data_IF_841039666243
#
_entry.id   IF_841039666243
#
_cell.length_a   1.000
_cell.length_b   1.000
_cell.length_c   1.000
_cell.angle_alpha   90.00
_cell.angle_beta   90.00
_cell.angle_gamma   90.00
#
_symmetry.space_group_name_H-M   'P 1'
#
loop_
_entity.id
_entity.type
_entity.pdbx_description
1 polymer ?
#
# COMPACT_ATOMS: atom_id res chain seq x y z
N UNK A 1 -5.66 -63.40 2.21
CA UNK A 1 -7.04 -63.49 2.06
C UNK A 1 -7.36 -62.03 1.15
N UNK A 2 -7.54 -61.99 0.01
CA UNK A 2 -7.70 -60.60 -0.55
C UNK A 2 -8.97 -60.82 -0.83
N UNK A 3 -9.85 -58.81 0.17
CA UNK A 3 -10.77 -58.55 0.00
C UNK A 3 -10.77 -57.61 -1.19
N UNK A 4 -11.94 -57.90 -1.95
CA UNK A 4 -11.94 -56.67 -3.09
C UNK A 4 -12.78 -55.37 -2.61
N UNK A 5 -12.89 -54.20 -2.85
CA UNK A 5 -13.54 -53.04 -2.88
C UNK A 5 -14.63 -52.92 -3.90
N UNK A 6 -16.10 -52.95 -3.77
CA UNK A 6 -16.91 -52.89 -4.15
C UNK A 6 -16.76 -51.05 -4.63
N UNK A 7 -17.48 -51.14 -6.45
CA UNK A 7 -17.46 -49.89 -6.85
C UNK A 7 -18.93 -49.38 -6.69
N UNK A 8 -18.94 -47.81 -6.21
CA UNK A 8 -20.39 -47.48 -6.41
C UNK A 8 -20.07 -45.58 -7.14
N UNK A 9 -21.30 -46.15 -8.54
CA UNK A 9 -21.44 -45.44 -9.76
C UNK A 9 -22.62 -44.30 -9.05
N UNK A 10 -22.26 -43.36 -9.06
CA UNK A 10 -23.39 -42.58 -8.82
C UNK A 10 -23.99 -41.83 -9.90
N UNK A 11 -25.24 -41.38 -10.29
CA UNK A 11 -25.51 -41.17 -11.56
C UNK A 11 -25.54 -39.15 -11.58
N UNK A 12 -24.93 -38.51 -12.58
CA UNK A 12 -25.23 -37.59 -13.18
C UNK A 12 -26.88 -36.88 -13.20
N UNK A 13 -27.25 -35.62 -12.58
CA UNK A 13 -28.25 -35.40 -12.38
C UNK A 13 -28.73 -34.09 -13.60
N UNK A 14 -28.95 -34.21 -15.03
CA UNK A 14 -29.27 -32.57 -16.07
C UNK A 14 -30.12 -32.06 -15.41
N UNK A 15 -30.14 -31.16 -15.32
CA UNK A 15 -31.52 -30.19 -15.11
C UNK A 15 -30.75 -28.83 -16.25
N UNK A 16 -32.03 -29.21 -17.34
CA UNK A 16 -32.48 -28.01 -18.11
C UNK A 16 -33.17 -26.94 -17.88
N UNK A 17 -33.03 -25.57 -17.88
CA UNK A 17 -34.16 -24.58 -17.16
C UNK A 17 -34.06 -23.59 -18.00
N UNK A 18 -34.85 -23.54 -19.27
CA UNK A 18 -35.25 -22.47 -19.71
C UNK A 18 -35.98 -21.26 -19.38
N UNK A 19 -35.32 -19.92 -19.19
CA UNK A 19 -35.76 -18.89 -19.21
C UNK A 19 -35.89 -17.89 -20.10
N UNK A 20 -37.51 -18.01 -20.31
CA UNK A 20 -37.95 -16.87 -21.59
C UNK A 20 -37.66 -15.09 -21.47
N UNK A 21 -37.66 -15.09 -23.02
CA UNK A 21 -37.15 -13.86 -23.19
C UNK A 21 -38.96 -12.96 -22.84
N UNK A 22 -38.87 -11.90 -22.06
CA UNK A 22 -39.65 -10.49 -21.56
C UNK A 22 -39.25 -9.21 -22.74
N UNK A 23 -40.19 -9.26 -24.18
CA UNK A 23 -39.89 -7.82 -24.19
C UNK A 23 -40.75 -6.92 -23.97
N UNK A 24 -40.07 -5.16 -23.61
CA UNK A 24 -41.16 -4.65 -23.58
C UNK A 24 -40.81 -3.36 -24.29
N UNK A 25 -41.50 -2.60 -24.54
CA UNK A 25 -41.59 -1.62 -25.73
C UNK A 25 -40.81 -0.09 -25.53
N UNK A 26 -40.55 0.48 -26.32
CA UNK A 26 -40.23 1.84 -26.45
C UNK A 26 -41.43 2.68 -26.01
N UNK A 27 -41.22 4.02 -25.27
CA UNK A 27 -41.36 5.31 -25.14
C UNK A 27 -40.49 6.08 -25.30
N UNK A 28 -41.01 6.94 -26.88
CA UNK A 28 -40.71 8.33 -27.22
C UNK A 28 -40.93 9.30 -26.95
N UNK A 29 -40.62 10.47 -25.64
CA UNK A 29 -41.05 11.69 -26.43
C UNK A 29 -40.19 12.87 -26.03
N UNK A 30 -40.20 14.20 -26.85
CA UNK A 30 -39.01 15.22 -27.13
C UNK A 30 -39.61 16.20 -25.66
N UNK A 31 -38.64 17.48 -26.30
CA UNK A 31 -38.59 18.69 -24.85
C UNK A 31 -39.42 19.58 -25.11
N UNK A 32 -38.95 20.50 -23.86
CA UNK A 32 -38.84 21.80 -23.57
C UNK A 32 -40.30 22.72 -23.84
N UNK A 33 -40.60 23.79 -22.99
CA UNK A 33 -39.51 24.79 -22.95
C UNK A 33 -39.49 25.63 -21.38
N UNK A 34 -38.87 26.23 -21.48
CA UNK A 34 -38.33 27.87 -20.49
C UNK A 34 -39.61 28.38 -19.90
N UNK A 35 -39.77 28.93 -18.85
CA UNK A 35 -40.29 30.44 -18.12
C UNK A 35 -40.09 30.74 -16.52
N UNK A 36 -39.20 32.02 -16.51
CA UNK A 36 -39.37 33.32 -15.66
C UNK A 36 -39.44 32.77 -14.07
N UNK A 37 -38.53 33.30 -13.01
CA UNK A 37 -39.12 34.61 -12.83
C UNK A 37 -40.14 35.36 -11.84
N UNK A 38 -39.97 35.42 -11.07
CA UNK A 38 -40.20 36.82 -10.05
C UNK A 38 -39.97 36.63 -8.99
N UNK A 39 -39.65 38.03 -7.83
CA UNK A 39 -39.72 37.88 -6.79
C UNK A 39 -40.66 38.68 -6.04
N UNK A 40 -40.34 38.44 -4.58
CA UNK A 40 -40.93 39.50 -3.42
C UNK A 40 -40.79 38.99 -2.26
N UNK A 41 -39.91 38.95 -1.87
CA UNK A 41 -39.88 40.54 -0.39
C UNK A 41 -40.99 40.22 0.90
N UNK A 42 -40.84 40.07 2.08
CA UNK A 42 -40.80 40.95 2.93
C UNK A 42 -42.00 40.69 3.63
N UNK A 43 -42.47 40.15 5.20
CA UNK A 43 -42.40 41.35 6.37
C UNK A 43 -42.51 40.67 7.50
N UNK A 44 -41.61 41.46 8.40
CA UNK A 44 -42.12 41.15 9.89
C UNK A 44 -42.58 40.50 11.01
N UNK A 45 -41.62 40.71 12.10
CA UNK A 45 -41.82 40.69 13.57
C UNK A 45 -42.73 41.18 14.34
N UNK A 46 -43.46 40.74 15.07
CA UNK A 46 -42.63 40.94 16.19
C UNK A 46 -43.39 40.20 17.57
N UNK A 47 -42.47 40.03 18.72
CA UNK A 47 -42.90 40.22 20.20
C UNK A 47 -42.80 39.29 21.21
N UNK A 48 -42.35 38.62 22.26
CA UNK A 48 -42.62 39.05 23.79
C UNK A 48 -43.38 38.14 24.20
N UNK A 49 -42.78 37.39 25.01
CA UNK A 49 -43.07 37.34 26.72
C UNK A 49 -42.40 36.76 27.55
N UNK A 50 -42.20 36.71 28.68
CA UNK A 50 -41.62 36.70 29.95
C UNK A 50 -41.76 35.34 30.64
N UNK A 51 -41.28 34.79 31.60
CA UNK A 51 -40.75 34.16 33.18
C UNK A 51 -42.07 33.14 33.42
N UNK A 52 -42.02 32.30 33.82
CA UNK A 52 -42.07 30.70 34.92
C UNK A 52 -40.95 30.18 34.94
N UNK A 53 -40.18 30.13 36.32
CA UNK A 53 -40.17 29.19 37.26
C UNK A 53 -41.00 28.48 37.98
N UNK A 54 -40.80 27.06 37.51
CA UNK A 54 -41.86 25.72 38.52
C UNK A 54 -40.90 24.68 38.05
N UNK A 55 -39.96 24.22 39.63
CA UNK A 55 -39.24 23.57 39.56
C UNK A 55 -40.11 21.89 39.61
N UNK A 56 -40.33 21.10 38.85
CA UNK A 56 -40.64 20.18 38.49
C UNK A 56 -39.47 18.83 38.67
N UNK A 57 -39.53 18.28 39.75
CA UNK A 57 -38.96 16.91 40.26
C UNK A 57 -39.28 15.83 39.07
N UNK A 58 -38.50 16.09 37.99
CA UNK A 58 -38.96 14.37 37.04
C UNK A 58 -38.20 13.23 37.74
N UNK A 59 -39.15 12.42 38.03
CA UNK A 59 -38.70 11.45 38.33
C UNK A 59 -38.21 10.29 37.03
N UNK A 60 -37.38 10.42 36.53
CA UNK A 60 -36.79 9.57 35.53
C UNK A 60 -37.05 7.94 35.99
N UNK A 61 -38.14 7.51 36.40
CA UNK A 61 -37.97 6.13 36.17
C UNK A 61 -37.43 5.61 34.61
N UNK A 62 -36.43 4.94 34.90
CA UNK A 62 -35.75 4.37 33.80
C UNK A 62 -36.25 3.23 33.18
N UNK A 63 -36.90 3.50 32.12
CA UNK A 63 -38.23 2.35 31.59
C UNK A 63 -37.16 0.85 31.41
N UNK A 64 -37.85 -0.11 32.06
CA UNK A 64 -36.89 -1.35 31.96
C UNK A 64 -36.80 -1.65 30.77
N UNK A 65 -36.19 -0.78 29.62
CA UNK A 65 -36.23 -1.39 28.08
C UNK A 65 -35.15 -0.07 28.21
N UNK A 66 -34.28 0.25 28.95
CA UNK A 66 -33.10 0.98 29.00
C UNK A 66 -31.85 0.37 29.82
N UNK A 67 -32.78 -0.59 30.64
CA UNK A 67 -31.50 -1.39 31.37
C UNK A 67 -31.51 -2.60 30.87
N UNK A 68 -32.61 -3.18 30.12
CA UNK A 68 -31.88 -3.80 28.89
C UNK A 68 -31.29 -4.11 27.61
N UNK A 69 -31.47 -2.67 27.33
CA UNK A 69 -30.56 -2.54 25.91
C UNK A 69 -28.74 -2.57 26.51
N UNK A 70 -28.90 -1.52 27.95
CA UNK A 70 -27.51 -1.67 28.72
C UNK A 70 -26.78 -2.93 28.71
N UNK A 71 -27.66 -4.29 29.17
CA UNK A 71 -27.57 -5.04 29.31
C UNK A 71 -26.87 -5.60 28.26
N UNK A 72 -28.07 -5.77 26.95
CA UNK A 72 -27.26 -6.38 25.66
C UNK A 72 -25.89 -5.95 25.17
N UNK A 73 -25.89 -4.79 25.26
CA UNK A 73 -24.58 -3.64 25.05
C UNK A 73 -23.38 -4.05 25.82
N UNK A 74 -23.62 -4.92 27.58
CA UNK A 74 -22.56 -5.09 28.22
C UNK A 74 -22.48 -6.55 27.82
N UNK A 75 -23.08 -7.15 27.23
CA UNK A 75 -23.07 -9.29 26.80
C UNK A 75 -22.35 -9.09 25.40
N UNK A 76 -22.69 -8.22 24.71
CA UNK A 76 -21.88 -8.47 23.31
C UNK A 76 -20.07 -7.45 23.56
N UNK A 77 -19.98 -6.56 24.52
CA UNK A 77 -19.08 -6.46 24.69
C UNK A 77 -17.99 -7.19 25.38
N UNK A 78 -18.35 -7.79 26.26
CA UNK A 78 -18.19 -8.89 26.88
C UNK A 78 -17.77 -10.45 25.99
N UNK A 79 -18.46 -10.83 24.99
CA UNK A 79 -18.54 -11.72 23.87
C UNK A 79 -17.01 -11.18 23.08
N UNK A 80 -17.29 -10.42 22.89
CA UNK A 80 -16.16 -9.50 21.77
C UNK A 80 -14.51 -9.45 22.57
N UNK A 81 -14.90 -9.11 23.84
CA UNK A 81 -12.78 -9.33 24.51
C UNK A 81 -12.62 -10.83 24.51
N UNK A 82 -13.62 -11.76 24.99
CA UNK A 82 -13.16 -13.09 25.15
C UNK A 82 -13.60 -14.08 24.04
N UNK A 83 -13.44 -13.27 22.59
CA UNK A 83 -12.82 -13.98 21.41
C UNK A 83 -11.54 -13.35 21.01
N UNK A 84 -10.92 -12.38 21.79
CA UNK A 84 -9.59 -12.20 21.31
C UNK A 84 -8.30 -12.77 22.12
N UNK A 85 -8.88 -12.58 23.58
CA UNK A 85 -8.28 -13.47 24.98
C UNK A 85 -7.53 -14.40 24.37
N UNK A 86 -8.58 -15.50 23.76
CA UNK A 86 -8.02 -17.01 23.24
C UNK A 86 -6.77 -17.00 22.49
N UNK A 87 -6.39 -16.34 22.05
CA UNK A 87 -5.12 -16.15 21.65
C UNK A 87 -3.98 -16.68 22.04
N UNK A 88 -3.84 -17.76 22.83
CA UNK A 88 -2.60 -18.22 23.43
C UNK A 88 -1.03 -17.81 23.17
N UNK A 89 -0.19 -16.84 23.41
CA UNK A 89 0.71 -16.62 23.15
C UNK A 89 1.48 -17.61 22.31
N UNK A 90 2.54 -17.53 21.16
CA UNK A 90 2.65 -18.57 20.63
C UNK A 90 1.86 -19.61 19.39
N UNK A 91 0.75 -19.37 18.83
CA UNK A 91 0.00 -19.88 17.83
C UNK A 91 -0.08 -18.76 16.49
N UNK A 92 0.31 -19.15 15.33
CA UNK A 92 0.45 -18.34 13.95
C UNK A 92 -0.09 -18.90 12.96
N UNK A 93 -0.89 -18.43 12.06
CA UNK A 93 -2.25 -18.69 11.17
C UNK A 93 -1.46 -19.25 9.45
N UNK A 94 -1.47 -20.14 9.52
CA UNK A 94 -0.57 -20.93 7.83
C UNK A 94 -1.82 -21.74 7.41
N UNK A 95 -1.53 -21.18 5.84
CA UNK A 95 -2.46 -21.48 4.27
C UNK A 95 -2.45 -23.05 4.31
N UNK A 96 -3.19 -23.90 3.72
CA UNK A 96 -2.58 -25.34 3.24
C UNK A 96 -2.34 -24.87 1.50
N UNK A 97 -2.36 -25.78 0.58
CA UNK A 97 -2.32 -25.50 -0.79
C UNK A 97 -3.41 -25.03 -1.93
N UNK A 98 -4.67 -25.44 -0.33
CA UNK A 98 -6.18 -25.34 -0.93
C UNK A 98 -6.85 -23.93 -0.01
N UNK A 99 -6.34 -23.54 0.74
CA UNK A 99 -6.11 -22.04 1.00
C UNK A 99 -6.91 -22.37 2.44
N UNK A 100 -7.19 -23.33 3.18
CA UNK A 100 -8.03 -23.49 4.39
C UNK A 100 -6.76 -22.63 5.38
N UNK A 101 -7.76 -22.15 6.52
CA UNK A 101 -6.76 -21.42 7.48
C UNK A 101 -6.57 -22.59 8.86
N UNK A 102 -4.87 -23.05 9.16
CA UNK A 102 -4.93 -23.58 9.99
C UNK A 102 -4.14 -22.97 10.79
N UNK A 103 -4.60 -22.79 12.46
CA UNK A 103 -3.45 -22.57 13.66
C UNK A 103 -2.55 -23.07 13.80
N UNK A 104 -1.27 -22.83 14.01
CA UNK A 104 -0.03 -24.14 13.98
C UNK A 104 0.20 -23.19 15.24
N UNK A 105 0.85 -23.98 16.24
CA UNK A 105 2.10 -23.72 17.31
C UNK A 105 3.31 -23.49 17.12
N UNK A 106 4.30 -22.23 17.65
CA UNK A 106 5.44 -22.36 17.71
C UNK A 106 6.21 -23.52 16.92
N UNK A 107 6.16 -24.64 17.82
CA UNK A 107 6.94 -25.60 18.33
C UNK A 107 7.01 -26.39 16.77
N UNK A 108 5.87 -26.39 15.87
CA UNK A 108 5.85 -26.91 14.67
C UNK A 108 6.41 -25.94 13.36
N UNK A 109 6.78 -24.91 13.89
CA UNK A 109 7.88 -24.32 12.60
C UNK A 109 9.06 -25.38 11.80
N UNK A 110 8.62 -25.29 10.71
CA UNK A 110 9.86 -26.13 9.72
C UNK A 110 9.46 -27.70 10.06
N UNK A 111 8.44 -28.05 9.87
CA UNK A 111 7.50 -29.54 9.98
C UNK A 111 6.36 -28.92 9.25
N UNK A 112 6.34 -30.82 8.61
CA UNK A 112 4.88 -30.60 8.00
C UNK A 112 4.01 -31.47 8.19
N UNK A 113 2.83 -30.30 8.37
CA UNK A 113 1.37 -30.70 8.79
C UNK A 113 0.58 -31.41 7.70
N UNK A 114 -0.46 -31.99 8.20
CA UNK A 114 -2.02 -32.30 7.41
C UNK A 114 -2.97 -31.43 7.49
N UNK A 115 -3.72 -30.87 6.30
CA UNK A 115 -4.54 -29.87 7.06
C UNK A 115 -5.78 -30.52 7.40
N UNK A 116 -6.72 -30.51 8.64
CA UNK A 116 -7.87 -30.49 9.02
C UNK A 116 -8.91 -30.55 8.07
N UNK A 117 -9.21 -29.95 7.15
CA UNK A 117 -9.93 -30.27 6.35
C UNK A 117 -10.10 -30.62 4.74
N UNK A 118 -9.03 -30.78 4.66
CA UNK A 118 -8.90 -30.81 3.19
C UNK A 118 -7.84 -31.90 3.13
N UNK A 119 -7.11 -32.39 4.39
CA UNK A 119 -6.06 -33.40 4.31
C UNK A 119 -4.91 -32.96 3.57
N UNK A 120 -4.40 -32.40 2.92
CA UNK A 120 -3.27 -31.81 1.96
C UNK A 120 -2.12 -32.11 3.02
N UNK A 121 -1.16 -31.78 2.66
CA UNK A 121 0.19 -31.73 3.50
C UNK A 121 0.39 -30.27 3.17
N UNK A 122 1.05 -29.75 4.32
CA UNK A 122 1.43 -28.25 4.21
C UNK A 122 2.81 -28.08 4.89
N UNK A 123 3.34 -27.17 4.20
CA UNK A 123 4.74 -27.05 5.25
C UNK A 123 4.63 -25.92 5.88
N UNK A 124 5.01 -25.83 7.56
CA UNK A 124 5.15 -24.95 8.15
C UNK A 124 6.58 -23.58 8.02
N UNK A 125 6.85 -22.93 7.69
CA UNK A 125 8.10 -22.07 7.47
C UNK A 125 8.76 -21.90 8.85
N UNK A 126 10.19 -22.30 8.55
CA UNK A 126 11.00 -22.35 9.70
C UNK A 126 11.21 -21.04 10.14
N UNK A 127 11.79 -21.12 11.63
CA UNK A 127 11.89 -19.37 11.88
C UNK A 127 13.62 -19.39 11.45
N UNK A 128 13.47 -17.78 10.36
CA UNK A 128 15.04 -17.95 10.58
C UNK A 128 15.28 -17.51 11.46
N UNK A 129 17.06 -17.96 11.83
CA UNK A 129 17.73 -17.91 13.03
C UNK A 129 17.41 -16.11 13.01
N UNK A 130 17.10 -15.33 13.90
CA UNK A 130 17.38 -13.78 14.39
C UNK A 130 18.61 -14.22 14.73
N UNK A 131 19.90 -13.74 13.60
CA UNK A 131 21.11 -13.64 13.86
C UNK A 131 21.33 -12.78 15.48
N UNK A 132 21.64 -12.91 16.47
CA UNK A 132 21.69 -11.86 17.11
C UNK A 132 23.28 -11.10 17.06
N UNK A 133 22.89 -10.28 16.45
CA UNK A 133 23.79 -9.44 15.47
C UNK A 133 23.45 -7.84 16.05
N UNK A 134 23.51 -7.96 17.41
CA UNK A 134 23.78 -6.35 18.12
C UNK A 134 24.96 -6.36 18.43
N UNK A 135 25.93 -5.66 18.08
CA UNK A 135 27.09 -4.87 18.44
C UNK A 135 28.27 -5.35 17.31
N UNK A 136 29.35 -4.06 16.28
CA UNK A 136 30.22 -3.62 15.79
C UNK A 136 30.15 -4.14 14.12
N UNK A 137 29.53 -2.92 13.53
CA UNK A 137 30.51 -2.79 12.13
C UNK A 137 29.44 -1.43 11.90
N UNK A 138 30.12 -0.19 12.04
CA UNK A 138 30.02 0.67 11.06
C UNK A 138 30.69 0.68 9.49
N UNK A 139 30.10 0.55 8.47
CA UNK A 139 30.23 0.19 7.69
C UNK A 139 29.42 1.32 6.62
N UNK A 140 29.99 2.46 5.70
CA UNK A 140 28.92 3.42 5.05
C UNK A 140 29.02 2.53 3.85
N UNK A 141 27.63 2.97 3.73
CA UNK A 141 27.06 2.60 2.50
C UNK A 141 26.75 3.57 1.91
N UNK A 142 27.84 3.84 0.98
CA UNK A 142 28.11 4.98 -0.08
C UNK A 142 26.74 4.32 -1.47
N UNK A 143 25.58 5.08 -0.96
CA UNK A 143 24.41 5.25 -1.86
C UNK A 143 24.52 6.03 -3.13
N UNK A 144 24.01 5.37 -4.05
CA UNK A 144 24.67 6.23 -5.18
C UNK A 144 23.68 7.66 -5.52
N UNK A 145 24.34 8.85 -6.04
CA UNK A 145 23.98 9.82 -6.19
C UNK A 145 23.06 10.08 -8.01
N UNK A 146 21.48 9.62 -6.88
CA UNK A 146 20.43 10.01 -8.17
C UNK A 146 19.54 10.59 -7.73
N UNK A 147 19.76 11.99 -7.83
CA UNK A 147 18.47 12.60 -8.07
C UNK A 147 17.56 13.60 -6.67
N UNK A 148 18.15 14.39 -6.92
CA UNK A 148 17.21 15.87 -6.63
C UNK A 148 17.96 16.27 -4.32
N UNK A 149 18.24 16.80 -4.17
CA UNK A 149 18.31 17.95 -3.00
C UNK A 149 17.82 17.60 -1.66
N UNK A 150 17.16 16.22 -1.16
CA UNK A 150 16.94 15.66 -0.30
C UNK A 150 18.18 15.69 1.00
N UNK A 151 18.79 17.71 1.09
CA UNK A 151 19.54 17.54 2.35
C UNK A 151 18.88 17.04 3.68
N UNK A 152 19.57 15.74 4.17
CA UNK A 152 18.89 15.33 5.04
C UNK A 152 19.18 16.47 6.44
N UNK A 153 17.64 17.02 6.32
CA UNK A 153 17.47 18.39 7.57
C UNK A 153 17.66 17.61 8.87
N UNK A 154 18.21 17.81 9.61
CA UNK A 154 18.54 17.33 11.49
C UNK A 154 18.03 18.74 11.89
N UNK A 155 17.60 18.08 12.82
CA UNK A 155 16.57 19.35 14.01
C UNK A 155 16.67 19.11 14.98
N UNK A 156 17.67 18.59 15.85
CA UNK A 156 17.32 18.04 17.03
C UNK A 156 17.08 16.64 16.90
N UNK A 157 16.35 16.13 17.98
CA UNK A 157 15.74 14.42 17.85
C UNK A 157 14.81 14.09 16.46
N UNK A 158 14.14 15.00 15.34
CA UNK A 158 13.61 15.03 14.27
C UNK A 158 15.17 15.04 13.34
N UNK A 159 14.81 13.75 12.58
CA UNK A 159 15.44 13.23 11.55
C UNK A 159 14.45 13.01 10.59
N UNK A 160 14.63 13.11 8.68
CA UNK A 160 13.83 12.57 8.25
C UNK A 160 12.11 13.93 8.23
N UNK A 161 12.53 14.87 7.07
CA UNK A 161 11.28 15.92 6.68
C UNK A 161 10.93 16.06 5.72
N UNK A 162 9.61 15.75 5.72
CA UNK A 162 8.46 15.62 4.50
C UNK A 162 7.28 17.02 4.56
N UNK A 163 7.94 17.59 3.60
CA UNK A 163 6.75 18.86 3.45
C UNK A 163 6.06 18.51 2.49
N UNK A 164 4.70 19.63 2.79
CA UNK A 164 3.41 20.18 1.84
C UNK A 164 2.55 18.89 1.88
N UNK A 165 2.98 17.71 2.86
CA UNK A 165 1.69 16.87 2.66
C UNK A 165 0.26 16.83 2.93
N UNK A 166 -0.80 16.19 2.22
CA UNK A 166 -2.24 17.10 1.93
C UNK A 166 -2.53 16.23 3.32
N UNK A 167 -2.87 16.71 4.10
CA UNK A 167 -4.02 16.81 5.29
C UNK A 167 -5.06 17.28 5.33
N UNK A 168 -5.71 15.96 5.43
CA UNK A 168 -7.48 16.22 5.10
C UNK A 168 -8.72 15.69 6.79
N UNK A 169 -9.26 16.94 6.75
CA UNK A 169 -10.50 17.16 8.18
C UNK A 169 -11.98 16.80 7.35
N UNK A 170 -12.67 15.53 7.79
CA UNK A 170 -13.53 15.24 7.16
C UNK A 170 -14.52 14.44 8.07
N UNK A 171 -16.03 15.18 7.97
CA UNK A 171 -16.67 14.88 8.93
C UNK A 171 -17.60 13.59 8.06
N UNK A 172 -17.70 12.40 8.62
CA UNK A 172 -18.03 11.40 8.09
C UNK A 172 -19.59 11.62 7.32
N UNK A 173 -20.28 12.39 8.26
CA UNK A 173 -21.78 12.65 8.04
C UNK A 173 -22.20 13.73 6.93
N UNK A 174 -20.90 14.48 6.76
CA UNK A 174 -21.02 15.50 5.69
C UNK A 174 -20.62 15.15 4.19
N UNK A 175 -19.70 13.84 4.01
CA UNK A 175 -18.94 12.98 3.21
C UNK A 175 -19.75 12.53 1.63
N UNK A 176 -20.13 13.39 0.71
CA UNK A 176 -19.75 12.90 -0.62
C UNK A 176 -19.33 12.09 -1.15
N UNK A 177 -19.52 11.18 -0.84
CA UNK A 177 -18.70 10.07 -1.94
C UNK A 177 -18.53 10.05 -2.88
N UNK A 178 -17.23 10.68 -3.62
CA UNK A 178 -17.56 10.33 -5.15
C UNK A 178 -16.07 11.03 -5.50
N UNK A 179 -15.38 9.99 -6.55
CA UNK A 179 -14.18 9.97 -7.08
C UNK A 179 -13.70 11.89 -7.22
N UNK A 180 -12.47 11.81 -6.06
CA UNK A 180 -11.55 12.80 -5.86
C UNK A 180 -12.58 14.78 -5.17
N UNK A 181 -13.49 13.76 -4.26
CA UNK A 181 -14.39 15.07 -3.80
C UNK A 181 -13.37 15.66 -2.59
N UNK A 182 -12.42 15.10 -2.34
CA UNK A 182 -11.25 15.52 -1.19
C UNK A 182 -10.05 15.96 -1.67
N UNK A 183 -9.87 15.88 -3.27
CA UNK A 183 -8.55 16.55 -3.98
C UNK A 183 -8.44 17.71 -3.93
N UNK A 184 -9.43 18.52 -3.93
CA UNK A 184 -9.02 20.32 -2.97
C UNK A 184 -9.87 20.59 -1.84
N UNK A 185 -9.93 19.66 -0.98
CA UNK A 185 -9.50 19.85 0.14
C UNK A 185 -9.03 19.35 1.30
N UNK A 186 -7.64 20.09 1.46
CA UNK A 186 -7.11 19.76 2.20
C UNK A 186 -6.10 20.97 2.60
N UNK A 187 -5.37 21.18 4.14
CA UNK A 187 -4.84 21.67 4.39
C UNK A 187 -2.84 21.13 4.23
N UNK A 188 -1.66 21.56 3.59
CA UNK A 188 -0.42 21.31 3.52
C UNK A 188 -0.23 21.50 5.10
N UNK A 189 0.95 20.16 5.19
CA UNK A 189 1.34 20.31 6.48
C UNK A 189 2.67 19.46 6.61
N UNK A 190 3.60 19.96 6.92
CA UNK A 190 4.72 19.09 7.49
C UNK A 190 4.45 18.12 8.38
N UNK A 191 5.55 17.34 7.90
CA UNK A 191 5.77 15.68 8.44
C UNK A 191 7.58 16.18 9.42
N UNK A 192 7.61 15.54 10.90
CA UNK A 192 8.79 15.16 11.28
C UNK A 192 8.80 14.09 11.95
N UNK A 193 9.70 13.09 11.48
CA UNK A 193 9.80 11.84 12.31
C UNK A 193 11.03 11.89 13.42
N UNK A 194 10.95 11.09 14.64
CA UNK A 194 11.93 10.93 15.36
C UNK A 194 11.78 9.63 16.01
N UNK A 195 12.77 9.14 17.03
CA UNK A 195 12.69 7.83 17.82
C UNK A 195 11.21 7.79 18.19
N UNK A 196 10.73 9.02 19.40
CA UNK A 196 10.05 9.06 20.07
C UNK A 196 8.18 8.76 19.32
N UNK A 197 8.35 9.18 17.79
CA UNK A 197 6.88 9.49 17.04
C UNK A 197 6.89 10.40 16.03
N UNK A 198 5.99 10.67 15.99
CA UNK A 198 5.65 11.70 13.98
C UNK A 198 5.15 12.84 14.82
N UNK A 199 5.73 13.99 14.13
CA UNK A 199 5.31 15.15 13.78
C UNK A 199 4.66 15.54 12.97
N UNK A 200 3.35 16.19 13.13
CA UNK A 200 2.75 16.82 11.81
C UNK A 200 2.66 18.64 12.34
N UNK A 201 2.79 19.38 11.11
CA UNK A 201 3.01 21.06 11.78
C UNK A 201 2.20 21.65 10.72
N UNK A 202 1.12 22.30 10.64
CA UNK A 202 0.41 22.96 10.38
C UNK A 202 0.59 24.43 10.45
N UNK A 203 1.68 24.33 8.82
CA UNK A 203 2.31 26.12 9.41
C UNK A 203 1.38 27.35 9.02
N UNK A 204 0.38 27.00 8.75
CA UNK A 204 -0.63 28.70 8.24
C UNK A 204 -1.98 28.29 8.30
N UNK A 205 -2.99 28.83 8.65
CA UNK A 205 -4.27 28.59 8.81
C UNK A 205 -5.31 28.72 7.53
N UNK A 206 -5.74 28.10 7.27
CA UNK A 206 -6.55 27.82 5.73
C UNK A 206 -7.59 29.03 5.44
N UNK A 207 -7.68 29.78 4.99
CA UNK A 207 -8.69 31.01 4.65
C UNK A 207 -7.70 32.26 5.23
N UNK A 208 -6.38 32.11 6.11
CA UNK A 208 -6.46 33.44 6.27
C UNK A 208 -6.03 34.56 5.24
N UNK A 209 -7.08 35.44 5.45
CA UNK A 209 -7.40 36.83 4.51
C UNK A 209 -6.29 37.85 4.52
N UNK A 210 -5.51 37.54 5.60
CA UNK A 210 -4.15 39.04 5.32
C UNK A 210 -2.59 37.91 5.71
N UNK A 211 -2.30 37.55 4.73
CA UNK A 211 -1.03 37.30 4.03
C UNK A 211 -0.48 36.11 4.73
N UNK A 212 -0.88 35.24 5.66
CA UNK A 212 -0.18 34.04 5.78
C UNK A 212 -0.04 32.85 4.60
N UNK A 213 0.01 33.50 3.25
CA UNK A 213 0.01 32.86 2.27
C UNK A 213 1.02 31.66 2.18
N UNK A 214 1.62 30.75 1.18
CA UNK A 214 2.68 29.91 0.94
C UNK A 214 4.09 30.40 0.65
N UNK A 215 3.98 31.85 0.50
CA UNK A 215 5.10 32.47 0.47
C UNK A 215 5.60 32.79 2.05
N UNK A 216 5.60 32.72 3.21
CA UNK A 216 5.79 32.99 4.09
C UNK A 216 6.03 31.59 5.03
N UNK A 217 5.21 30.28 4.47
CA UNK A 217 5.47 29.18 4.68
C UNK A 217 7.22 28.67 5.11
N UNK A 218 8.33 28.99 3.73
CA UNK A 218 9.77 28.80 4.35
C UNK A 218 10.02 29.48 5.71
N UNK A 219 9.63 30.48 5.86
CA UNK A 219 10.21 31.75 6.97
C UNK A 219 9.80 31.26 8.40
N UNK A 220 8.69 30.40 8.60
CA UNK A 220 7.87 29.59 9.24
C UNK A 220 8.85 27.65 9.70
N UNK A 221 9.08 27.56 8.59
CA UNK A 221 9.77 26.17 8.42
C UNK A 221 11.11 26.35 9.30
N UNK A 222 11.89 27.55 8.96
CA UNK A 222 13.04 28.29 9.27
C UNK A 222 13.10 28.34 10.73
N UNK A 223 11.87 29.42 11.23
CA UNK A 223 11.82 29.24 12.93
C UNK A 223 11.47 27.77 13.61
N UNK A 224 10.73 26.82 12.89
CA UNK A 224 10.48 25.50 13.48
C UNK A 224 11.40 25.17 13.63
N UNK A 225 12.44 24.94 13.05
CA UNK A 225 13.57 23.88 12.49
C UNK A 225 14.42 24.61 13.69
N UNK A 226 15.11 25.93 13.80
CA UNK A 226 15.75 26.58 15.05
C UNK A 226 15.07 26.25 15.82
N UNK A 227 13.79 26.51 16.13
CA UNK A 227 13.37 26.02 17.87
C UNK A 227 13.42 24.56 18.10
N UNK A 228 13.44 23.59 16.94
CA UNK A 228 13.32 22.39 17.27
C UNK A 228 14.76 21.97 17.49
N UNK A 229 15.80 22.73 16.79
CA UNK A 229 17.37 22.55 17.06
C UNK A 229 17.61 22.99 18.37
N UNK A 230 17.08 24.27 18.59
CA UNK A 230 17.26 24.51 20.75
C UNK A 230 16.84 24.04 21.76
N UNK A 231 15.84 22.67 20.70
CA UNK A 231 15.44 21.70 22.23
C UNK A 231 14.38 22.09 22.85
N UNK A 232 13.63 23.34 22.39
CA UNK A 232 12.39 23.45 22.97
C UNK A 232 11.44 22.96 22.90
N UNK A 233 10.64 23.19 24.06
CA UNK A 233 9.03 21.99 23.87
C UNK A 233 8.40 22.61 22.77
N UNK A 234 7.66 21.40 22.61
CA UNK A 234 6.87 21.17 21.02
C UNK A 234 5.52 22.32 21.11
N UNK A 235 4.98 22.46 22.43
CA UNK A 235 3.74 23.67 22.85
C UNK A 235 4.52 24.70 22.36
N UNK A 236 5.45 25.47 22.25
CA UNK A 236 5.69 26.64 21.70
C UNK A 236 6.46 27.16 20.72
N UNK A 237 6.11 25.64 19.74
CA UNK A 237 6.29 25.86 18.06
C UNK A 237 5.78 26.89 17.40
N UNK A 238 6.95 27.79 16.62
CA UNK A 238 5.83 28.57 15.72
C UNK A 238 5.59 28.32 15.11
N UNK A 239 3.63 28.01 14.59
CA UNK A 239 3.41 27.56 14.08
C UNK A 239 1.42 28.16 13.92
N UNK A 240 0.57 27.27 13.13
CA UNK A 240 -0.91 27.49 13.29
C UNK A 240 -1.24 26.66 13.97
N UNK A 241 -0.97 25.56 14.32
CA UNK A 241 -1.30 24.04 15.19
C UNK A 241 -0.15 23.15 14.49
N UNK A 242 -0.26 22.25 16.02
CA UNK A 242 0.94 21.27 15.59
C UNK A 242 0.65 20.25 16.75
N UNK A 243 0.94 18.88 15.99
CA UNK A 243 0.31 17.64 16.98
C UNK A 243 1.71 16.41 16.76
N UNK A 244 1.84 15.67 18.03
CA UNK A 244 2.50 14.91 17.94
C UNK A 244 1.94 13.53 18.10
N UNK A 245 2.14 12.53 18.18
CA UNK A 245 1.97 11.14 17.51
C UNK A 245 2.85 10.19 18.19
N UNK A 246 2.88 9.69 19.70
CA UNK A 246 3.88 8.36 19.83
C UNK A 246 4.17 6.97 18.74
N UNK A 247 5.01 6.75 19.28
CA UNK A 247 5.05 5.54 18.64
C UNK A 247 4.29 4.08 19.45
N UNK A 248 3.65 4.16 20.20
CA UNK A 248 2.60 3.83 20.83
C UNK A 248 1.18 3.52 19.68
N UNK A 249 0.81 5.00 19.39
CA UNK A 249 -0.75 5.34 18.16
C UNK A 249 -0.42 4.85 17.16
N UNK A 250 0.98 4.58 16.62
CA UNK A 250 0.89 3.97 15.61
C UNK A 250 0.32 2.42 15.05
N UNK A 251 0.04 1.94 16.09
CA UNK A 251 -1.00 0.68 15.83
C UNK A 251 -2.21 1.15 15.34
N UNK A 252 -2.82 2.14 15.75
CA UNK A 252 -3.79 2.96 15.25
C UNK A 252 -3.72 3.63 13.73
N UNK A 253 -2.80 3.85 13.07
CA UNK A 253 -2.81 4.33 12.04
C UNK A 253 -3.38 2.92 10.93
N UNK A 254 -4.20 3.35 9.83
CA UNK A 254 -4.89 2.47 9.03
C UNK A 254 -4.42 2.83 7.53
N UNK A 255 -4.00 2.66 6.59
CA UNK A 255 -4.58 2.88 4.88
C UNK A 255 -6.13 2.70 4.83
N UNK A 256 -6.35 3.59 4.59
CA UNK A 256 -7.78 3.55 3.95
C UNK A 256 -8.28 4.00 2.60
N UNK A 257 -6.69 4.53 1.87
CA UNK A 257 -6.69 3.96 0.34
C UNK A 257 -5.11 3.92 -0.37
N UNK A 258 -5.26 2.98 -0.73
CA UNK A 258 -6.42 1.47 -1.22
C UNK A 258 -6.56 0.85 -0.10
N UNK A 259 -8.14 0.15 0.03
CA UNK A 259 -8.41 -0.60 0.95
C UNK A 259 -7.47 -1.82 1.18
N UNK A 260 -6.89 -2.36 2.29
CA UNK A 260 -5.81 -3.31 2.02
C UNK A 260 -6.93 -4.57 1.83
N UNK A 261 -6.26 -5.84 1.08
CA UNK A 261 -7.16 -7.03 1.17
C UNK A 261 -7.36 -7.74 2.47
N UNK A 262 -9.02 -7.94 2.29
CA UNK A 262 -9.79 -8.31 3.35
C UNK A 262 -10.37 -7.09 4.50
N UNK A 263 -9.81 -6.22 4.00
CA UNK A 263 -10.80 -4.92 4.97
C UNK A 263 -11.90 -4.63 3.96
N UNK A 264 -12.51 -3.60 5.39
CA UNK A 264 -13.57 -3.38 4.71
C UNK A 264 -13.73 -1.72 4.57
N UNK A 265 -13.70 -0.92 3.16
CA UNK A 265 -13.43 0.24 2.68
C UNK A 265 -14.42 0.84 3.32
N UNK A 266 -13.50 2.16 4.12
CA UNK A 266 -15.06 3.53 4.47
C UNK A 266 -15.38 4.11 3.85
N UNK A 267 -14.74 3.93 2.57
CA UNK A 267 -15.39 4.84 1.12
C UNK A 267 -16.17 3.98 0.13
N UNK A 268 -16.05 2.63 0.25
CA UNK A 268 -16.90 2.13 -0.78
C UNK A 268 -15.76 1.84 -1.97
N UNK A 269 -14.27 1.17 -2.09
CA UNK A 269 -14.02 2.05 -2.96
C UNK A 269 -13.53 2.68 -3.63
N UNK A 270 -14.16 3.79 -3.57
CA UNK A 270 -14.18 5.29 -4.03
C UNK A 270 -13.07 5.77 -3.59
N UNK A 271 -12.17 6.31 -4.90
CA UNK A 271 -11.18 7.07 -4.94
C UNK A 271 -11.18 8.50 -3.80
N UNK A 272 -11.95 8.83 -3.07
CA UNK A 272 -12.11 10.16 -2.84
C UNK A 272 -10.88 11.08 -2.37
N UNK A 273 -10.02 10.64 -2.59
CA UNK A 273 -8.33 10.98 -2.34
C UNK A 273 -8.12 11.58 -4.24
N UNK A 274 -8.47 11.11 -4.94
CA UNK A 274 -7.95 11.05 -6.20
C UNK A 274 -7.74 9.41 -6.36
N UNK A 275 -7.83 9.29 -7.73
CA UNK A 275 -7.11 7.86 -8.45
C UNK A 275 -5.59 7.66 -8.27
N UNK A 276 -4.87 6.74 -8.21
CA UNK A 276 -3.20 6.73 -7.62
C UNK A 276 -2.90 7.59 -6.29
N UNK A 277 -3.91 7.96 -5.61
CA UNK A 277 -3.75 8.22 -3.97
C UNK A 277 -3.84 7.40 -2.79
N UNK A 278 -2.93 7.25 -2.70
CA UNK A 278 -2.80 6.97 -1.01
C UNK A 278 -2.89 7.32 0.23
N UNK A 279 -4.27 7.28 1.00
CA UNK A 279 -4.44 7.95 2.13
C UNK A 279 -4.65 7.25 3.30
N UNK A 280 -3.97 7.47 4.51
CA UNK A 280 -3.44 6.94 5.74
C UNK A 280 -4.74 7.52 7.10
N UNK A 281 -5.30 6.91 7.38
CA UNK A 281 -6.05 7.82 8.53
C UNK A 281 -5.40 7.80 9.85
N UNK A 282 -5.09 9.55 10.63
CA UNK A 282 -4.34 9.38 11.54
C UNK A 282 -4.90 8.69 12.83
N UNK A 283 -4.61 8.46 13.96
CA UNK A 283 -4.97 8.16 15.69
C UNK A 283 -6.03 9.43 15.71
N UNK A 284 -7.09 9.23 16.46
CA UNK A 284 -8.32 10.85 16.83
C UNK A 284 -7.36 10.83 18.35
N UNK A 285 -6.95 12.16 18.14
CA UNK A 285 -6.53 12.57 19.68
C UNK A 285 -7.31 13.60 19.96
N UNK A 286 -8.53 14.16 19.05
CA UNK A 286 -9.25 15.32 20.25
C UNK A 286 -10.81 14.24 19.94
N UNK A 287 -11.97 14.83 21.03
CA UNK A 287 -13.24 14.38 21.17
C UNK A 287 -13.98 14.42 19.96
N UNK A 288 -13.76 15.05 19.15
CA UNK A 288 -14.40 15.59 17.90
C UNK A 288 -14.79 14.42 17.13
N UNK A 289 -15.81 14.63 15.98
CA UNK A 289 -16.85 13.85 15.28
C UNK A 289 -15.74 13.64 13.90
N UNK A 290 -14.80 14.68 13.93
CA UNK A 290 -14.24 14.84 12.57
C UNK A 290 -12.72 13.44 12.33
N UNK A 291 -12.72 13.29 11.56
CA UNK A 291 -11.54 12.28 11.02
C UNK A 291 -10.86 12.82 10.35
N UNK A 292 -8.87 12.24 10.62
CA UNK A 292 -7.80 12.79 10.12
C UNK A 292 -7.50 11.52 9.29
N UNK A 293 -7.46 12.38 7.95
CA UNK A 293 -6.15 11.37 6.97
C UNK A 293 -5.06 11.98 6.27
N UNK A 294 -4.21 12.03 6.28
CA UNK A 294 -3.15 12.21 5.09
C UNK A 294 -3.13 11.32 4.10
N UNK A 295 -2.93 12.27 2.66
CA UNK A 295 -2.75 11.82 1.12
C UNK A 295 -1.39 11.72 1.22
N UNK A 296 -0.95 11.12 0.45
CA UNK A 296 0.00 11.33 -0.71
C UNK A 296 0.60 10.37 -1.80
N UNK A 297 1.38 11.27 -2.58
CA UNK A 297 1.59 10.63 -3.89
C UNK A 297 2.35 9.41 -3.92
N UNK A 298 2.76 8.48 -4.50
CA UNK A 298 3.19 7.42 -4.67
C UNK A 298 5.11 7.61 -3.84
N UNK A 299 5.71 8.70 -4.31
CA UNK A 299 7.05 8.99 -3.61
C UNK A 299 6.88 9.09 -1.79
N UNK A 300 6.34 10.44 -2.35
CA UNK A 300 5.75 10.77 -0.85
C UNK A 300 5.86 9.85 0.03
N UNK A 301 4.45 8.61 -0.28
CA UNK A 301 4.30 7.32 0.22
C UNK A 301 5.88 6.59 1.09
N UNK A 302 6.53 6.63 -0.08
CA UNK A 302 7.84 5.71 0.08
C UNK A 302 8.43 6.22 1.39
N UNK A 303 8.66 7.61 0.43
CA UNK A 303 9.87 8.44 1.92
C UNK A 303 8.82 8.43 3.29
N UNK A 304 7.81 8.01 3.24
CA UNK A 304 7.25 8.14 4.87
C UNK A 304 7.14 6.95 5.03
N UNK A 305 7.10 5.79 4.36
CA UNK A 305 7.39 4.45 5.05
C UNK A 305 8.65 4.31 5.48
N UNK A 306 9.92 4.97 4.64
CA UNK A 306 10.91 4.59 5.03
C UNK A 306 11.68 5.75 6.44
N UNK A 307 10.76 6.99 6.34
CA UNK A 307 11.00 7.64 7.83
C UNK A 307 10.10 6.48 8.74
N UNK A 308 9.09 6.00 8.40
CA UNK A 308 8.37 5.44 9.80
C UNK A 308 9.54 4.52 10.27
N UNK A 309 9.96 3.52 8.75
CA UNK A 309 11.08 1.80 9.60
C UNK A 309 12.37 2.50 10.22
N UNK A 310 13.04 3.57 8.96
CA UNK A 310 14.52 4.13 9.40
C UNK A 310 14.52 4.65 10.75
N UNK A 311 13.57 5.51 11.21
CA UNK A 311 13.48 6.46 12.26
C UNK A 311 12.71 6.19 13.73
N UNK A 312 11.55 5.66 13.17
CA UNK A 312 10.37 5.27 14.82
C UNK A 312 10.58 3.41 14.68
N UNK A 313 11.20 3.09 13.80
CA UNK A 313 11.59 1.50 14.32
C UNK A 313 10.42 0.58 13.59
N UNK A 314 9.40 1.08 12.67
CA UNK A 314 7.86 0.54 12.29
C UNK A 314 8.23 -0.41 10.97
N UNK A 315 9.13 -1.48 10.83
CA UNK A 315 9.46 -2.35 9.54
C UNK A 315 8.56 -2.58 8.87
N UNK A 316 7.36 -3.05 9.23
CA UNK A 316 6.15 -3.61 8.55
C UNK A 316 4.62 -2.69 8.19
N UNK A 317 4.91 -1.55 8.32
CA UNK A 317 3.74 -0.20 8.07
C UNK A 317 3.99 -0.88 6.50
N UNK A 318 2.55 -1.08 5.92
CA UNK A 318 1.93 -1.20 4.45
C UNK A 318 2.45 -2.17 3.59
N UNK A 319 2.92 -3.35 4.50
CA UNK A 319 3.62 -4.53 3.38
C UNK A 319 2.36 -5.19 2.84
N UNK A 320 1.28 -5.22 3.49
CA UNK A 320 0.47 -5.63 2.84
C UNK A 320 -1.14 -5.00 2.37
N UNK A 321 -0.72 -3.51 2.16
CA UNK A 321 -1.24 -2.71 1.59
C UNK A 321 -1.53 -2.96 -0.08
N UNK A 322 -0.71 -3.72 -0.78
CA UNK A 322 -0.67 -3.75 -2.37
C UNK A 322 -0.24 -2.60 -2.70
N UNK A 323 0.54 -1.52 -2.23
CA UNK A 323 1.10 -0.57 -2.67
C UNK A 323 2.82 -0.84 -2.88
N UNK A 324 2.95 0.04 -4.04
CA UNK A 324 4.36 -0.73 -4.52
C UNK A 324 5.44 0.68 -4.11
N UNK A 325 5.98 -0.77 -2.74
CA UNK A 325 7.30 0.57 -2.21
C UNK A 325 8.44 0.54 -3.07
N UNK A 326 8.64 -0.55 -4.18
CA UNK A 326 9.59 -0.49 -4.80
C UNK A 326 9.09 -0.70 -6.16
N UNK A 327 10.27 -0.12 -7.73
CA UNK A 327 9.83 -0.10 -9.02
C UNK A 327 9.58 -1.86 -8.77
N UNK A 328 8.46 -2.36 -9.33
CA UNK A 328 8.40 -3.51 -10.08
C UNK A 328 7.73 -3.87 -11.53
N UNK A 329 8.71 -4.01 -12.34
CA UNK A 329 8.27 -3.99 -14.06
C UNK A 329 7.86 -5.76 -14.23
N UNK A 330 6.85 -6.04 -15.08
CA UNK A 330 6.44 -7.16 -15.98
C UNK A 330 7.18 -6.93 -17.33
N UNK A 331 8.20 -8.04 -17.25
CA UNK A 331 9.02 -8.29 -18.93
C UNK A 331 8.20 -9.02 -20.00
N UNK A 332 8.02 -8.08 -20.76
CA UNK A 332 6.99 -8.63 -22.42
C UNK A 332 8.25 -9.02 -23.19
N UNK A 333 7.91 -10.16 -24.46
CA UNK A 333 8.76 -10.65 -25.16
C UNK A 333 8.23 -9.70 -26.68
N UNK A 334 8.73 -8.77 -27.30
CA UNK A 334 8.55 -8.58 -28.36
C UNK A 334 8.59 -8.99 -29.37
N UNK A 335 7.62 -9.51 -30.21
CA UNK A 335 6.99 -9.66 -31.27
C UNK A 335 8.07 -10.28 -32.51
N UNK A 336 8.51 -8.59 -32.79
CA UNK A 336 9.62 -8.48 -33.96
C UNK A 336 10.75 -8.31 -33.22
N UNK A 337 11.31 -7.27 -32.49
CA UNK A 337 12.26 -7.62 -31.99
C UNK A 337 13.45 -9.07 -31.20
N UNK A 338 11.93 -9.31 -30.59
CA UNK A 338 12.36 -10.83 -29.74
C UNK A 338 13.27 -10.49 -28.39
N UNK A 339 13.42 -8.72 -28.23
CA UNK A 339 13.58 -8.08 -27.00
C UNK A 339 12.68 -8.32 -25.93
N UNK A 340 12.69 -7.90 -24.70
CA UNK A 340 12.56 -7.94 -23.48
C UNK A 340 11.86 -6.60 -23.08
N UNK A 341 10.43 -5.95 -23.28
CA UNK A 341 10.17 -4.89 -23.01
C UNK A 341 9.63 -5.03 -21.59
N UNK A 342 10.69 -4.65 -20.45
CA UNK A 342 9.98 -3.91 -19.30
C UNK A 342 8.99 -3.24 -19.07
N UNK A 343 7.53 -3.72 -18.54
CA UNK A 343 6.47 -2.39 -18.37
C UNK A 343 5.86 -2.66 -17.19
N UNK A 344 6.20 -1.24 -16.51
CA UNK A 344 5.92 -1.38 -15.09
C UNK A 344 4.60 -1.45 -14.69
N UNK A 345 4.50 -2.27 -13.46
CA UNK A 345 3.42 -2.47 -12.81
C UNK A 345 2.17 -1.58 -12.09
N UNK A 346 0.97 -1.59 -11.88
CA UNK A 346 0.14 -0.86 -11.27
C UNK A 346 0.63 0.85 -11.48
N UNK A 347 0.28 1.09 -12.82
CA UNK A 347 0.35 2.49 -13.16
C UNK A 347 -0.07 3.42 -12.77
N UNK A 348 -1.38 3.57 -12.44
CA UNK A 348 -2.27 4.59 -11.51
C UNK A 348 -1.93 5.39 -10.63
N UNK A 349 -0.74 4.67 -9.88
CA UNK A 349 0.06 5.50 -8.84
C UNK A 349 0.92 6.09 -9.72
N UNK A 350 2.30 5.73 -10.46
CA UNK A 350 3.01 6.08 -11.41
C UNK A 350 2.15 7.79 -11.99
N UNK A 351 0.96 7.47 -12.48
CA UNK A 351 0.32 8.60 -13.56
C UNK A 351 -0.11 9.49 -12.64
N UNK A 352 -0.24 9.32 -11.19
CA UNK A 352 -0.76 10.27 -10.65
C UNK A 352 0.09 10.98 -9.48
N UNK A 353 1.47 10.33 -9.45
CA UNK A 353 2.71 10.93 -8.94
C UNK A 353 3.60 11.98 -10.55
N UNK A 354 3.76 13.60 -10.17
CA UNK A 354 4.17 14.28 -11.02
C UNK A 354 5.71 14.34 -10.86
N UNK A 355 6.47 13.29 -9.65
CA UNK A 355 7.48 13.16 -9.64
C UNK A 355 8.66 11.97 -10.55
N UNK A 356 7.44 10.91 -11.65
CA UNK A 356 7.81 10.60 -12.30
C UNK A 356 8.24 10.77 -14.04
N UNK A 357 8.37 10.53 -14.55
CA UNK A 357 8.58 10.67 -15.92
C UNK A 357 8.49 9.57 -16.97
N UNK A 358 7.10 9.41 -17.30
CA UNK A 358 6.90 8.11 -17.69
C UNK A 358 7.44 8.11 -18.95
N UNK A 359 8.05 7.02 -19.81
CA UNK A 359 7.97 6.80 -21.29
C UNK A 359 7.03 5.64 -22.01
N UNK A 360 6.57 5.82 -22.85
CA UNK A 360 6.05 4.71 -23.24
C UNK A 360 6.90 3.47 -24.03
N UNK A 361 7.02 2.45 -23.97
CA UNK A 361 8.07 1.31 -24.29
C UNK A 361 7.79 0.39 -25.06
N UNK A 362 5.97 0.54 -25.46
CA UNK A 362 5.93 -0.47 -26.11
C UNK A 362 3.98 -0.63 -26.04
N UNK A 363 3.41 -1.32 -26.72
CA UNK A 363 1.98 -1.97 -26.51
C UNK A 363 1.69 -3.35 -26.54
N UNK A 364 0.69 -3.76 -25.84
CA UNK A 364 0.10 -5.00 -26.02
C UNK A 364 -1.41 -5.18 -26.49
N UNK A 365 -1.67 -6.40 -27.13
CA UNK A 365 -3.07 -6.50 -27.93
C UNK A 365 -4.05 -6.85 -26.93
N UNK A 366 -4.65 -6.17 -27.12
CA UNK A 366 -6.15 -6.71 -25.89
C UNK A 366 -6.33 -7.80 -25.87
N UNK A 367 -6.71 -8.47 -27.51
CA UNK A 367 -7.54 -9.72 -27.61
C UNK A 367 -6.01 -10.63 -27.05
N UNK A 368 -5.05 -10.69 -27.67
CA UNK A 368 -4.30 -11.83 -27.91
C UNK A 368 -2.67 -11.87 -27.10
N UNK A 369 -2.80 -10.53 -26.40
CA UNK A 369 -1.70 -10.43 -25.43
C UNK A 369 -0.46 -10.21 -26.25
N UNK A 370 -0.40 -10.12 -27.20
CA UNK A 370 0.88 -9.61 -27.94
C UNK A 370 1.07 -8.30 -27.83
N UNK A 371 2.65 -8.33 -27.43
CA UNK A 371 3.67 -7.59 -27.37
C UNK A 371 4.60 -6.80 -28.65
N UNK A 372 4.48 -5.30 -28.48
CA UNK A 372 5.46 -4.74 -29.74
C UNK A 372 6.27 -3.67 -28.64
N UNK A 373 7.41 -3.90 -28.95
CA UNK A 373 8.23 -2.45 -28.27
C UNK A 373 7.81 -1.53 -29.14
N UNK A 374 8.29 -0.30 -28.76
CA UNK A 374 8.26 1.25 -29.65
C UNK A 374 9.41 1.17 -30.74
N UNK A 375 10.41 0.21 -30.55
CA UNK A 375 11.36 0.21 -31.65
C UNK A 375 10.74 -0.34 -32.72
N UNK A 376 10.60 -2.17 -32.45
CA UNK A 376 9.71 -2.41 -33.63
C UNK A 376 8.28 -2.10 -33.87
N UNK A 377 7.90 -1.26 -32.95
CA UNK A 377 6.66 -0.59 -34.02
C UNK A 377 7.40 0.78 -34.68
N UNK A 378 8.12 1.33 -34.52
CA UNK A 378 8.90 2.05 -35.49
C UNK A 378 9.77 1.39 -37.03
N UNK A 379 10.56 0.13 -36.32
CA UNK A 379 10.82 -0.20 -37.68
C UNK A 379 9.87 -0.61 -38.12
N UNK A 380 8.55 -1.32 -38.13
CA UNK A 380 7.90 -1.89 -39.11
C UNK A 380 6.44 -1.01 -39.91
N UNK A 381 7.11 0.43 -39.05
CA UNK A 381 5.74 1.41 -39.17
C UNK A 381 4.85 0.49 -38.97
N UNK A 382 4.20 -0.07 -37.83
CA UNK A 382 3.36 -0.45 -36.93
C UNK A 382 2.20 0.63 -36.55
N UNK A 383 1.07 1.19 -37.06
CA UNK A 383 0.10 2.19 -36.04
C UNK A 383 0.82 4.06 -37.12
N UNK A 384 1.59 3.65 -38.14
CA UNK A 384 2.03 5.19 -38.80
C UNK A 384 3.26 5.41 -38.00
N UNK A 385 4.06 6.79 -38.72
CA UNK A 385 5.81 6.83 -37.80
C UNK A 385 5.56 7.27 -36.91
N UNK A 386 4.37 7.87 -36.11
CA UNK A 386 4.46 8.61 -34.61
C UNK A 386 3.64 7.67 -34.00
N UNK A 387 2.94 6.21 -34.21
CA UNK A 387 2.53 5.76 -33.14
C UNK A 387 0.95 6.00 -33.13
N UNK A 388 0.40 6.87 -33.94
CA UNK A 388 -1.12 7.77 -33.58
C UNK A 388 -2.10 6.86 -33.98
N UNK A 389 -1.76 6.26 -35.14
CA UNK A 389 -2.92 4.86 -35.46
C UNK A 389 -2.72 3.88 -35.11
N UNK A 390 -1.97 3.33 -33.85
CA UNK A 390 -1.97 1.83 -33.33
C UNK A 390 -3.25 1.77 -32.81
N UNK A 391 -3.83 2.53 -32.03
CA UNK A 391 -5.44 1.73 -31.62
C UNK A 391 -5.99 1.68 -32.89
N UNK A 392 -6.13 2.29 -34.43
CA UNK A 392 -6.72 1.54 -35.16
C UNK A 392 -6.27 0.37 -36.33
N UNK A 393 -4.74 -0.21 -35.59
CA UNK A 393 -4.18 -0.50 -36.62
C UNK A 393 -4.47 -2.07 -36.29
N UNK A 394 -4.40 -3.39 -37.29
CA UNK A 394 -5.18 -5.04 -36.82
C UNK A 394 -3.55 -5.67 -36.40
N UNK A 395 -3.80 -6.03 -35.35
CA UNK A 395 -2.87 -7.19 -34.74
C UNK A 395 -2.48 -8.23 -35.89
N UNK A 396 -0.97 -8.46 -36.13
CA UNK A 396 -0.38 -9.16 -36.64
C UNK A 396 -0.53 -10.85 -36.14
N UNK A 397 -1.75 -11.09 -34.53
CA UNK A 397 -1.63 -12.41 -34.45
C UNK A 397 -2.74 -13.03 -34.64
N UNK A 398 -3.63 -11.82 -34.26
CA UNK A 398 -5.45 -12.08 -34.17
C UNK A 398 -6.25 -11.16 -34.73
N UNK A 399 -5.16 -10.20 -35.76
CA UNK A 399 -6.30 -9.50 -37.23
C UNK A 399 -7.17 -8.62 -36.18
N UNK A 400 -7.65 -8.56 -34.90
CA UNK A 400 -8.36 -7.71 -34.49
C UNK A 400 -7.62 -6.31 -34.26
N UNK A 401 -8.62 -5.16 -33.93
CA UNK A 401 -7.88 -3.95 -33.85
C UNK A 401 -6.85 -4.37 -32.51
N UNK A 402 -5.39 -3.40 -32.90
CA UNK A 402 -4.58 -3.97 -31.58
C UNK A 402 -5.00 -3.83 -30.25
N UNK A 403 -5.48 -2.22 -30.21
CA UNK A 403 -5.91 -1.72 -28.79
C UNK A 403 -5.56 -0.68 -28.21
N UNK A 404 -5.67 -0.41 -26.58
CA UNK A 404 -4.85 0.80 -26.51
C UNK A 404 -3.99 0.79 -25.05
N UNK A 405 -3.67 -0.72 -25.20
CA UNK A 405 -2.86 -1.29 -23.74
C UNK A 405 -1.95 -0.45 -24.08
N UNK A 406 -1.37 0.39 -23.41
CA UNK A 406 0.13 1.18 -23.56
C UNK A 406 1.31 0.32 -22.26
N UNK A 407 2.06 0.09 -22.82
CA UNK A 407 3.47 -0.42 -21.76
C UNK A 407 3.97 0.83 -21.78
N UNK A 408 4.38 1.17 -20.60
CA UNK A 408 4.93 2.76 -19.93
C UNK A 408 6.58 2.13 -19.02
N UNK A 409 7.16 2.49 -18.66
CA UNK A 409 8.24 2.76 -17.56
C UNK A 409 8.60 3.91 -17.06
N UNK A 410 9.73 4.10 -16.19
CA UNK A 410 10.34 5.14 -15.74
C UNK A 410 11.45 5.73 -17.12
N UNK A 411 11.61 6.95 -17.24
CA UNK A 411 12.10 7.41 -18.53
C UNK A 411 13.91 7.25 -17.96
N UNK A 412 14.34 7.25 -17.08
CA UNK A 412 15.78 6.76 -16.71
C UNK A 412 16.12 6.23 -15.49
N UNK A 413 15.07 5.09 -15.72
CA UNK A 413 15.35 3.40 -14.56
C UNK A 413 16.53 3.03 -15.81
N UNK A 414 17.57 2.48 -14.32
CA UNK A 414 18.74 1.64 -14.83
C UNK A 414 17.90 0.37 -15.46
N UNK A 415 16.77 -0.10 -15.90
CA UNK A 415 16.24 -1.52 -16.73
C UNK A 415 16.07 -1.60 -17.86
N UNK A 416 16.15 0.22 -18.42
CA UNK A 416 15.90 0.10 -19.89
C UNK A 416 17.30 0.68 -20.59
N UNK A 417 17.95 0.58 -19.58
CA UNK A 417 19.94 0.52 -20.12
C UNK A 417 20.03 -0.61 -21.00
N UNK A 418 20.26 -0.57 -22.68
CA UNK A 418 20.76 -2.13 -22.90
C UNK A 418 21.59 -2.97 -21.95
N UNK A 419 21.59 -3.40 -21.71
CA UNK A 419 22.30 -4.61 -21.29
C UNK A 419 23.69 -4.71 -21.91
N UNK A 420 24.94 -4.33 -20.92
CA UNK A 420 25.98 -4.27 -21.64
C UNK A 420 26.18 -5.68 -22.30
N UNK A 421 26.11 -5.53 -23.71
CA UNK A 421 26.89 -6.84 -24.62
C UNK A 421 28.19 -7.33 -23.90
N UNK A 422 27.53 -8.19 -23.50
CA UNK A 422 28.93 -8.90 -22.68
C UNK A 422 29.47 -9.66 -24.14
N UNK A 423 30.55 -8.84 -24.33
CA UNK A 423 31.20 -9.10 -25.33
C UNK A 423 32.27 -10.45 -25.08
N UNK A 424 31.54 -11.83 -25.28
CA UNK A 424 31.97 -12.68 -25.13
C UNK A 424 33.15 -12.77 -25.75
N UNK A 425 33.78 -12.76 -24.58
CA UNK A 425 35.79 -13.28 -24.73
C UNK A 425 35.67 -14.25 -25.35
N UNK A 426 35.81 -14.34 -26.84
CA UNK A 426 36.07 -15.44 -27.86
C UNK A 426 37.71 -15.30 -26.99
N UNK A 427 37.90 -16.43 -25.71
CA UNK A 427 38.85 -16.34 -25.26
C UNK A 427 39.56 -18.14 -26.62
N UNK A 428 40.79 -17.45 -27.50
CA UNK A 428 41.03 -18.33 -28.85
C UNK A 428 41.64 -19.74 -27.50
N UNK A 429 40.37 -20.57 -28.24
CA UNK A 429 41.36 -22.39 -28.01
C UNK A 429 41.95 -22.14 -29.34
N UNK A 430 43.21 -21.73 -28.90
CA UNK A 430 44.49 -21.87 -29.46
C UNK A 430 45.08 -23.26 -29.25
N UNK A 431 44.34 -24.01 -30.05
CA UNK A 431 45.48 -25.42 -30.41
C UNK A 431 46.84 -25.41 -29.66
N UNK A 432 47.57 -25.81 -28.99
CA UNK A 432 49.13 -26.25 -28.90
C UNK A 432 48.87 -27.48 -28.28
N UNK A 433 49.07 -28.66 -28.98
CA UNK A 433 49.19 -29.83 -28.45
C UNK A 433 50.63 -30.20 -27.68
N UNK A 434 50.70 -30.77 -26.81
CA UNK A 434 51.92 -31.17 -26.29
C UNK A 434 51.78 -32.41 -25.03
N UNK A 435 52.45 -33.65 -25.83
CA UNK A 435 52.50 -34.78 -25.03
C UNK A 435 53.40 -34.34 -24.22
N UNK A 436 52.76 -35.88 -22.86
CA UNK A 436 53.61 -36.23 -22.20
C UNK A 436 53.52 -36.54 -20.85
N UNK A 437 53.86 -37.96 -21.19
CA UNK A 437 53.62 -39.41 -19.38
C UNK A 437 52.88 -38.90 -18.56
N UNK A 438 52.19 -39.78 -17.88
CA UNK A 438 52.24 -41.29 -17.19
C UNK A 438 53.24 -40.43 -15.96
N UNK A 439 52.28 -40.51 -14.71
CA UNK A 439 52.93 -41.09 -13.51
C UNK A 439 51.38 -41.08 -12.20
N UNK A 440 51.50 -42.84 -11.84
CA UNK A 440 50.75 -43.23 -11.21
C UNK A 440 51.27 -43.33 -9.73
N UNK A 441 50.01 -42.52 -8.48
CA UNK A 441 50.22 -42.66 -7.51
C UNK A 441 48.92 -42.83 -6.56
N UNK A 442 48.71 -44.47 -6.28
CA UNK A 442 47.60 -44.82 -5.35
C UNK A 442 47.86 -44.32 -4.13
N UNK A 443 46.66 -44.74 -3.38
CA UNK A 443 46.42 -43.94 -2.18
C UNK A 443 46.98 -44.30 -0.99
N UNK A 444 46.82 -43.90 0.44
CA UNK A 444 47.74 -44.17 1.73
C UNK A 444 46.38 -43.91 2.82
N UNK A 445 45.90 -44.75 3.13
CA UNK A 445 45.24 -45.15 4.67
C UNK A 445 45.96 -44.76 6.19
N UNK A 446 45.33 -44.59 6.31
CA UNK A 446 45.49 -44.21 8.38
C UNK A 446 45.26 -43.11 9.11
N UNK A 447 44.17 -44.02 9.96
CA UNK A 447 43.77 -44.79 10.86
C UNK A 447 44.68 -43.64 12.16
N UNK A 448 43.15 -43.64 12.67
CA UNK A 448 43.54 -44.46 14.44
C UNK A 448 43.95 -42.76 15.58
N UNK A 449 42.75 -43.45 16.73
CA UNK A 449 43.10 -42.73 18.40
C UNK A 449 42.09 -41.33 18.57
N UNK A 450 41.38 -41.57 19.29
CA UNK A 450 40.85 -41.86 20.53
C UNK A 450 41.40 -41.27 21.97
N UNK A 451 40.38 -40.45 22.68
CA UNK A 451 40.65 -39.76 23.59
C UNK A 451 39.97 -38.61 24.32
N UNK A 452 38.78 -39.32 24.61
CA UNK A 452 38.59 -39.39 26.22
C UNK A 452 39.47 -38.28 27.13
N UNK A 453 38.79 -37.07 27.89
CA UNK A 453 38.79 -36.89 29.04
C UNK A 453 37.82 -35.77 29.64
N UNK A 454 38.19 -36.36 30.56
CA UNK A 454 36.61 -35.81 31.91
C UNK A 454 37.74 -34.69 32.58
N UNK A 455 36.46 -33.84 32.88
CA UNK A 455 37.28 -32.78 34.14
C UNK A 455 36.00 -31.68 34.27
N UNK A 456 34.75 -31.86 35.27
CA UNK A 456 34.74 -32.22 36.30
C UNK A 456 35.12 -30.85 36.92
N UNK A 457 34.15 -29.83 38.05
CA UNK A 457 34.37 -29.11 39.31
C UNK A 457 34.63 -27.74 39.13
N UNK A 458 33.28 -27.22 39.46
CA UNK A 458 33.39 -25.80 40.81
C UNK A 458 33.29 -24.35 39.92
N UNK A 459 32.22 -23.95 40.39
CA UNK A 459 31.73 -23.61 41.66
C UNK A 459 30.67 -22.68 41.22
#
# INVERSE_FOLDING_TARGET
ELIPAEEATIPLVESEAQVEAVEQPVSESAPAPESSEDASAAKTSPKQKEKGDEESVAHSEATGADVLLNIALEEERETGRRKLQNLLPGMFIVYCPKGHRIKVREKHRGLTGKCPVCKAAFHVPAEEPKSDSEEAAGEESKLEEGSTDDKTIVTGSYSGWMQDVSQHRVDPARLKLRPGSLVKEFTPVDLAFSADGLLICELSKPGALFGGGPKKNPAIREEIYEHLRQGLSIDKLPGHKHRFFSTENFSELRIVQPCPAGQISLFHDIPVFGEGRIAIQIPRMDEGNELEFLSFSLSQFRSFVAGMRTVCGQADFAADAGIPLEENYELFKCHYTQQQVPALNQMDYYKADKSFELITVGYQCEKCGLVMSEEGRAAEKFGGAKGKSIAKAKCPGCEQKFGSMILEAIKDDPILAPEPENEEAEDETATAGEETSMEEVTPSEGASAESETEAKSEK
#
